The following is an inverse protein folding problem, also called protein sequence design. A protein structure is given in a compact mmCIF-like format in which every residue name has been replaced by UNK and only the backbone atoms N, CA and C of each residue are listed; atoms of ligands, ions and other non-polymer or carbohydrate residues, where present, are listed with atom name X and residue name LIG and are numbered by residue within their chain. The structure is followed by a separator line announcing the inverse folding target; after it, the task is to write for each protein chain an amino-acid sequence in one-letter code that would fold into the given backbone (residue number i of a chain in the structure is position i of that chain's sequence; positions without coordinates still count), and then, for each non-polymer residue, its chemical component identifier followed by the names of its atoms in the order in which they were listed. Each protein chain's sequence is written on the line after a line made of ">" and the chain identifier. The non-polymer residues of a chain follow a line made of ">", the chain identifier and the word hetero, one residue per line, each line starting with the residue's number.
data_IF_637862642382
#
_entry.id   IF_637862642382
#
_cell.length_a   1.000
_cell.length_b   1.000
_cell.length_c   1.000
_cell.angle_alpha   90.00
_cell.angle_beta   90.00
_cell.angle_gamma   90.00
#
_symmetry.space_group_name_H-M   'P 1'
#
loop_
_entity.id
_entity.type
_entity.pdbx_description
1 polymer ?
#
# COMPACT_ATOMS: atom_id res chain seq x y z
N UNK A 1 -11.50 31.47 20.98
CA UNK A 1 -10.97 30.20 19.71
C UNK A 1 -11.62 29.10 20.75
N UNK A 2 -13.28 28.52 20.56
CA UNK A 2 -13.34 26.88 21.33
C UNK A 2 -12.60 25.99 20.61
N UNK A 3 -11.70 24.96 21.39
CA UNK A 3 -10.53 24.09 20.95
C UNK A 3 -12.46 23.26 20.65
N UNK A 4 -12.06 23.03 19.04
CA UNK A 4 -13.43 21.84 19.10
C UNK A 4 -12.64 20.03 19.41
N UNK A 5 -13.85 19.90 20.20
CA UNK A 5 -13.39 18.48 20.80
C UNK A 5 -13.07 17.48 19.31
N UNK A 6 -12.42 16.76 19.25
CA UNK A 6 -12.21 16.13 18.32
C UNK A 6 -12.90 15.26 18.91
N UNK A 7 -13.83 14.44 17.97
CA UNK A 7 -14.67 13.15 17.89
C UNK A 7 -14.25 12.03 17.28
N UNK A 8 -14.17 10.54 17.81
CA UNK A 8 -12.85 9.36 17.56
C UNK A 8 -13.97 8.25 17.40
N UNK A 9 -13.95 7.42 16.68
CA UNK A 9 -14.55 6.32 16.36
C UNK A 9 -13.41 4.99 16.11
N UNK A 10 -13.47 4.34 16.86
CA UNK A 10 -12.66 2.98 16.54
C UNK A 10 -13.67 1.36 16.05
N UNK A 11 -13.40 1.35 15.30
CA UNK A 11 -13.76 0.15 14.60
C UNK A 11 -13.53 -0.92 14.05
N UNK A 12 -12.77 -2.52 13.92
CA UNK A 12 -12.65 -3.53 13.97
C UNK A 12 -12.82 -3.59 11.72
N UNK A 13 -11.75 -3.82 11.16
CA UNK A 13 -11.88 -4.44 9.80
C UNK A 13 -13.00 -6.33 10.11
N UNK A 14 -13.77 -6.25 8.76
CA UNK A 14 -14.64 -7.25 8.34
C UNK A 14 -15.69 -7.40 9.66
N UNK A 15 -15.72 -6.52 10.30
CA UNK A 15 -17.27 -6.65 11.55
C UNK A 15 -18.47 -5.52 10.79
N UNK A 16 -18.80 -6.27 11.71
CA UNK A 16 -20.89 -5.53 11.72
C UNK A 16 -20.57 -4.80 13.13
N UNK A 17 -21.16 -3.40 12.92
CA UNK A 17 -20.98 -2.42 13.87
C UNK A 17 -22.43 -1.96 13.85
N UNK A 18 -23.39 -1.61 14.98
CA UNK A 18 -24.78 -0.71 14.93
C UNK A 18 -24.58 0.43 14.31
N UNK A 19 -25.63 1.33 13.60
CA UNK A 19 -25.85 2.55 12.76
C UNK A 19 -25.61 3.67 14.07
N UNK A 20 -26.16 3.07 15.13
CA UNK A 20 -25.99 3.77 16.55
C UNK A 20 -24.48 4.50 16.88
N UNK A 21 -23.86 3.73 16.70
CA UNK A 21 -22.41 3.82 17.16
C UNK A 21 -21.67 4.70 16.40
N UNK A 22 -22.08 4.79 15.24
CA UNK A 22 -21.20 6.20 14.13
C UNK A 22 -22.02 7.59 14.13
N UNK A 23 -22.40 7.94 15.17
CA UNK A 23 -23.48 9.15 15.55
C UNK A 23 -22.46 10.24 15.86
N UNK A 24 -21.13 10.17 16.02
CA UNK A 24 -20.88 11.37 16.43
C UNK A 24 -19.20 11.32 15.31
N UNK A 25 -19.81 10.58 14.15
CA UNK A 25 -19.32 10.71 12.79
C UNK A 25 -19.74 10.50 11.85
N UNK A 26 -20.62 11.18 11.50
CA UNK A 26 -22.13 11.11 10.87
C UNK A 26 -21.50 11.82 9.09
N UNK A 27 -20.39 12.91 9.50
CA UNK A 27 -20.29 13.48 8.64
C UNK A 27 -19.76 12.83 7.69
N UNK A 28 -18.41 12.05 8.09
CA UNK A 28 -17.56 10.84 7.65
C UNK A 28 -18.24 9.77 6.68
N UNK A 29 -19.09 8.89 7.62
CA UNK A 29 -20.13 7.77 7.43
C UNK A 29 -20.89 8.22 6.21
N UNK A 30 -21.78 9.41 6.15
CA UNK A 30 -22.58 10.31 5.01
C UNK A 30 -21.69 10.08 3.67
N UNK A 31 -20.19 10.53 4.11
CA UNK A 31 -19.60 10.36 2.25
C UNK A 31 -19.18 9.27 2.23
N UNK A 32 -18.63 8.07 3.49
CA UNK A 32 -17.74 6.93 2.48
C UNK A 32 -19.15 5.57 2.71
N UNK A 33 -20.02 5.73 3.46
CA UNK A 33 -20.42 4.62 3.24
C UNK A 33 -21.62 4.25 1.78
N UNK A 34 -21.24 2.95 1.16
CA UNK A 34 -21.83 2.35 -0.17
C UNK A 34 -21.40 3.12 -1.03
N UNK A 35 -20.00 3.68 -0.70
CA UNK A 35 -19.27 4.02 -2.11
C UNK A 35 -17.71 2.78 -1.76
N UNK A 36 -17.19 2.37 -3.30
CA UNK A 36 -16.43 1.64 -3.51
C UNK A 36 -14.97 1.95 -3.40
N UNK A 37 -14.12 1.41 -2.82
CA UNK A 37 -12.38 2.36 -2.60
C UNK A 37 -12.27 2.84 -3.66
N UNK A 38 -12.36 2.62 -4.88
CA UNK A 38 -12.18 3.15 -6.32
C UNK A 38 -12.80 4.78 -6.60
N UNK A 39 -14.42 4.73 -6.32
CA UNK A 39 -14.40 6.23 -5.87
C UNK A 39 -13.85 7.28 -5.06
N UNK A 40 -14.08 6.43 -3.73
CA UNK A 40 -13.61 7.03 -2.69
C UNK A 40 -11.46 7.69 -2.52
N UNK A 41 -10.92 7.05 -3.64
CA UNK A 41 -9.79 7.33 -4.10
C UNK A 41 -9.22 8.79 -5.04
N UNK A 42 -11.00 8.44 -5.38
CA UNK A 42 -10.89 10.19 -6.77
C UNK A 42 -11.15 11.42 -5.62
N UNK A 43 -11.90 11.22 -4.16
CA UNK A 43 -12.17 11.96 -3.73
C UNK A 43 -10.87 12.57 -2.46
N UNK A 44 -9.95 11.97 -2.39
CA UNK A 44 -8.79 12.32 -1.45
C UNK A 44 -8.10 11.57 -0.67
N UNK A 45 -8.56 9.87 -0.73
CA UNK A 45 -8.42 8.60 0.20
C UNK A 45 -7.27 7.86 -0.08
N UNK A 46 -6.80 8.00 0.14
CA UNK A 46 -5.32 7.20 0.05
C UNK A 46 -5.44 5.70 -0.24
N UNK A 47 -5.01 4.65 -1.15
CA UNK A 47 -5.50 3.36 -0.43
C UNK A 47 -3.93 2.37 -1.14
N UNK A 48 -3.62 1.93 -0.26
CA UNK A 48 -2.63 0.91 -0.51
C UNK A 48 -2.67 -0.64 -0.77
N UNK A 49 -2.19 -1.57 -1.18
CA UNK A 49 -1.97 -1.00 -2.62
C UNK A 49 -2.62 -0.28 -3.87
N UNK A 50 -1.90 0.92 -4.35
CA UNK A 50 -2.68 1.37 -5.42
C UNK A 50 -4.00 0.19 -6.26
N UNK A 51 -4.89 0.31 -6.29
CA UNK A 51 -5.75 -0.63 -7.08
C UNK A 51 -5.48 -0.33 -8.53
N UNK A 52 -5.00 -1.27 -9.15
CA UNK A 52 -4.75 -1.38 -10.70
C UNK A 52 -6.24 -1.72 -11.13
N UNK A 53 -6.41 -1.47 -12.34
CA UNK A 53 -7.67 -1.41 -13.10
C UNK A 53 -8.57 -2.45 -13.26
N UNK A 54 -7.87 -3.53 -13.21
CA UNK A 54 -8.02 -4.99 -13.76
C UNK A 54 -7.91 -6.26 -12.91
N UNK A 55 -7.30 -6.39 -11.56
CA UNK A 55 -7.30 -7.11 -10.99
C UNK A 55 -8.90 -7.73 -10.39
N UNK A 56 -9.83 -8.70 -10.34
CA UNK A 56 -10.92 -9.39 -10.16
C UNK A 56 -10.95 -9.30 -8.83
N UNK A 57 -9.74 -9.18 -8.12
CA UNK A 57 -9.56 -9.73 -6.52
C UNK A 57 -9.20 -8.05 -6.05
N UNK A 58 -10.29 -7.26 -5.22
CA UNK A 58 -9.76 -6.82 -4.38
C UNK A 58 -10.44 -5.84 -3.70
N UNK A 59 -9.48 -4.30 -4.90
CA UNK A 59 -10.03 -3.18 -3.78
C UNK A 59 -10.73 -2.41 -4.34
N UNK A 60 -10.86 -2.20 -6.00
CA UNK A 60 -11.83 -1.13 -6.46
C UNK A 60 -13.15 -0.89 -5.88
N UNK A 61 -13.42 -2.40 -6.05
CA UNK A 61 -15.31 -2.62 -5.67
C UNK A 61 -15.07 -3.23 -4.51
N UNK A 62 -14.09 -2.90 -3.72
CA UNK A 62 -14.43 -3.47 -1.93
C UNK A 62 -15.29 -2.16 -1.31
N UNK A 63 -15.97 -2.02 -0.53
CA UNK A 63 -16.40 -0.97 0.09
C UNK A 63 -15.68 -0.29 1.97
N UNK A 64 -15.44 0.35 1.98
CA UNK A 64 -14.77 0.46 3.43
C UNK A 64 -16.24 0.38 4.85
N UNK A 65 -17.19 0.87 4.67
CA UNK A 65 -18.76 0.46 4.99
C UNK A 65 -19.75 0.28 4.28
N UNK A 66 -20.29 -0.66 4.62
CA UNK A 66 -21.36 -1.07 3.70
C UNK A 66 -22.74 -0.62 4.37
N UNK A 67 -24.10 -1.07 4.22
CA UNK A 67 -24.87 -0.44 4.77
C UNK A 67 -25.92 -1.67 4.62
N UNK A 68 -26.34 -2.63 6.45
CA UNK A 68 -27.00 -3.49 5.90
C UNK A 68 -28.09 -3.21 7.58
N UNK A 69 -29.53 -3.12 7.21
CA UNK A 69 -30.47 -2.96 7.72
C UNK A 69 -29.87 -1.89 9.04
N UNK A 70 -29.60 -1.81 10.27
CA UNK A 70 -29.70 -1.21 11.12
C UNK A 70 -27.76 -1.01 11.55
N UNK A 71 -27.06 -1.91 10.81
CA UNK A 71 -25.49 -1.95 10.87
C UNK A 71 -24.76 -1.61 9.52
N UNK A 72 -23.27 -1.22 9.97
CA UNK A 72 -22.45 -1.60 8.95
C UNK A 72 -21.44 -1.98 9.33
N UNK A 73 -20.92 -3.08 7.77
CA UNK A 73 -20.26 -4.10 7.52
C UNK A 73 -18.97 -3.23 7.27
N UNK A 74 -17.67 -3.24 8.00
CA UNK A 74 -16.27 -3.18 7.45
C UNK A 74 -15.72 -3.35 6.38
N UNK A 75 -15.03 -3.26 5.60
CA UNK A 75 -14.18 -3.63 4.54
C UNK A 75 -13.03 -4.15 5.24
N UNK A 76 -12.20 -5.26 4.68
CA UNK A 76 -10.98 -5.86 4.59
C UNK A 76 -9.66 -4.71 4.39
N UNK A 77 -10.10 -3.86 5.39
CA UNK A 77 -9.69 -2.58 4.98
C UNK A 77 -8.83 -1.92 6.61
N UNK A 78 -7.52 -1.82 6.47
CA UNK A 78 -6.85 -0.91 7.96
C UNK A 78 -6.49 0.53 7.73
N UNK A 79 -6.94 1.38 8.64
CA UNK A 79 -6.52 2.72 8.64
C UNK A 79 -6.96 3.40 9.05
N UNK A 80 -7.12 5.04 8.65
CA UNK A 80 -7.48 6.08 8.66
C UNK A 80 -8.40 6.89 8.33
N UNK A 81 -9.42 7.54 8.33
CA UNK A 81 -10.59 8.32 8.03
C UNK A 81 -10.27 9.61 8.90
N UNK A 82 -10.79 10.68 8.07
CA UNK A 82 -10.55 11.94 9.27
C UNK A 82 -11.70 13.37 8.07
N UNK A 83 -12.93 14.17 8.52
CA UNK A 83 -13.14 14.93 7.81
C UNK A 83 -13.29 16.35 8.73
N UNK A 84 -13.08 17.44 8.67
CA UNK A 84 -13.24 18.24 9.73
C UNK A 84 -12.82 17.89 11.26
N UNK A 85 -13.62 17.79 12.09
CA UNK A 85 -13.38 17.12 13.75
C UNK A 85 -13.71 16.19 13.67
N UNK A 86 -14.14 15.10 12.60
CA UNK A 86 -14.53 13.74 13.09
C UNK A 86 -13.63 12.80 12.28
N UNK A 87 -13.05 11.86 12.92
CA UNK A 87 -11.64 10.96 12.90
C UNK A 87 -12.94 9.08 12.82
N UNK A 88 -12.55 8.49 11.90
CA UNK A 88 -12.65 6.79 12.10
C UNK A 88 -11.08 6.48 11.97
N UNK A 89 -11.32 5.19 12.84
CA UNK A 89 -9.79 3.92 12.92
C UNK A 89 -10.31 2.96 12.55
N UNK A 90 -10.17 2.46 11.59
CA UNK A 90 -10.03 0.79 11.51
C UNK A 90 -8.77 0.13 11.78
N UNK A 91 -9.29 -0.44 13.01
CA UNK A 91 -8.14 -1.34 13.45
C UNK A 91 -8.41 -2.73 12.92
N UNK A 92 -6.95 -3.17 12.78
CA UNK A 92 -6.91 -5.31 12.59
C UNK A 92 -7.82 -5.79 13.44
N UNK A 93 -8.70 -6.95 12.62
CA UNK A 93 -9.35 -7.77 13.61
C UNK A 93 -8.80 -8.62 14.38
N UNK A 94 -7.61 -8.94 14.35
CA UNK A 94 -6.79 -9.78 15.06
C UNK A 94 -5.82 -8.83 16.36
N UNK A 95 -6.50 -7.37 15.81
CA UNK A 95 -5.59 -6.57 17.05
C UNK A 95 -6.30 -7.16 18.29
N UNK A 96 -5.95 -6.60 19.94
CA UNK A 96 -6.46 -6.96 21.35
C UNK A 96 -6.14 -5.54 21.99
N UNK A 97 -6.81 -5.35 22.67
CA UNK A 97 -6.79 -4.25 23.77
C UNK A 97 -7.08 -2.31 22.59
N UNK A 98 -6.60 -1.69 23.51
CA UNK A 98 -6.19 -0.28 23.05
C UNK A 98 -5.58 0.09 22.11
N UNK A 99 -4.62 -0.16 21.54
CA UNK A 99 -3.36 0.06 20.51
C UNK A 99 -3.37 -1.06 19.88
N UNK A 100 -3.62 -0.66 18.20
CA UNK A 100 -3.28 -2.00 17.53
C UNK A 100 -1.92 -1.88 17.10
N UNK A 101 -1.14 -2.59 17.72
CA UNK A 101 0.63 -3.22 17.54
C UNK A 101 0.33 -3.97 16.77
N UNK A 102 -0.55 -5.04 15.99
CA UNK A 102 -0.56 -6.05 14.94
C UNK A 102 0.08 -4.78 13.84
N UNK A 103 -1.46 -3.97 13.50
CA UNK A 103 -1.08 -3.19 12.26
C UNK A 103 0.43 -2.47 12.42
N UNK A 104 0.26 -2.33 13.19
CA UNK A 104 1.73 -1.30 13.40
C UNK A 104 2.85 -2.04 12.94
N UNK A 105 3.28 -3.44 13.76
CA UNK A 105 3.95 -4.12 13.12
C UNK A 105 3.98 -4.67 11.95
N UNK A 106 2.91 -5.00 11.06
CA UNK A 106 2.81 -5.27 9.71
C UNK A 106 3.18 -3.99 8.97
N UNK A 107 2.75 -3.63 8.59
CA UNK A 107 3.45 -1.58 8.42
C UNK A 107 5.07 -1.41 8.31
N UNK A 108 5.31 -1.58 9.61
CA UNK A 108 6.88 -1.62 9.84
C UNK A 108 7.67 -3.07 9.01
N UNK A 109 6.93 -4.29 8.99
CA UNK A 109 7.65 -5.09 8.20
C UNK A 109 7.52 -4.81 6.79
N UNK A 110 6.66 -4.36 6.16
CA UNK A 110 6.31 -4.82 4.61
C UNK A 110 6.65 -2.91 4.27
N UNK A 111 7.14 -2.10 5.24
CA UNK A 111 7.68 -0.79 4.29
C UNK A 111 9.11 -0.38 4.62
N UNK A 112 10.08 -1.60 5.71
CA UNK A 112 11.15 -1.92 5.82
C UNK A 112 11.16 -0.81 6.37
N UNK A 113 10.91 -0.50 7.60
CA UNK A 113 11.08 0.68 8.55
C UNK A 113 11.26 0.94 9.71
N UNK A 114 12.19 0.51 10.50
CA UNK A 114 11.98 0.16 11.85
C UNK A 114 11.46 1.15 12.88
N UNK A 115 11.82 2.59 12.60
CA UNK A 115 11.09 3.83 13.50
C UNK A 115 10.01 3.99 13.88
N UNK A 116 9.33 3.03 12.90
CA UNK A 116 7.68 3.58 13.70
C UNK A 116 7.32 3.93 14.99
N UNK A 117 8.05 3.09 15.67
CA UNK A 117 7.54 3.00 17.33
C UNK A 117 7.60 4.16 18.00
N UNK A 118 8.37 5.52 17.53
CA UNK A 118 8.76 6.94 17.88
C UNK A 118 7.59 7.39 17.84
N UNK A 119 6.99 6.92 16.80
CA UNK A 119 5.62 8.30 16.62
C UNK A 119 4.70 8.14 17.21
N UNK A 120 4.20 7.57 17.78
CA UNK A 120 2.99 6.91 18.99
C UNK A 120 2.72 7.38 20.36
N UNK A 121 3.99 7.86 20.56
CA UNK A 121 4.62 8.00 21.93
C UNK A 121 3.89 9.13 22.51
N UNK A 122 4.17 10.47 21.76
CA UNK A 122 3.74 11.38 22.17
C UNK A 122 2.98 12.86 21.17
N UNK A 123 2.31 12.01 19.61
CA UNK A 123 1.67 12.71 18.62
C UNK A 123 0.24 12.91 18.79
N UNK A 124 -0.49 14.22 18.28
CA UNK A 124 -2.26 14.41 18.26
C UNK A 124 -1.96 12.84 16.77
N UNK A 125 -2.97 12.44 16.86
CA UNK A 125 -3.84 11.33 15.63
C UNK A 125 -4.09 12.02 14.38
N UNK A 126 -3.52 13.50 14.38
CA UNK A 126 -3.75 14.30 13.09
C UNK A 126 -2.17 14.19 12.36
N UNK A 127 -1.23 13.89 13.40
CA UNK A 127 0.49 13.83 13.02
C UNK A 127 0.68 12.40 12.51
N UNK A 128 -0.65 11.38 13.31
CA UNK A 128 -0.33 10.09 12.80
C UNK A 128 -0.17 10.00 11.34
N UNK A 129 -1.50 9.88 10.83
CA UNK A 129 -1.67 9.99 9.25
C UNK A 129 -0.56 10.19 8.51
N UNK A 130 -0.64 12.21 8.78
CA UNK A 130 0.44 12.83 8.08
C UNK A 130 1.56 11.52 7.94
N UNK A 131 2.33 11.20 9.28
CA UNK A 131 3.66 11.13 9.29
C UNK A 131 3.68 9.42 8.84
N UNK A 132 2.42 8.82 8.58
CA UNK A 132 2.12 7.62 7.86
C UNK A 132 2.82 7.72 6.21
N UNK A 133 1.89 9.09 5.53
CA UNK A 133 2.39 9.37 3.87
C UNK A 133 3.85 9.66 3.78
N UNK A 134 4.75 10.29 5.19
CA UNK A 134 5.89 10.31 4.53
C UNK A 134 6.99 9.34 5.13
N UNK A 135 6.33 8.24 5.82
CA UNK A 135 7.10 6.75 5.70
C UNK A 135 7.21 5.95 4.20
N UNK A 136 5.68 6.00 4.33
CA UNK A 136 5.63 5.51 2.26
C UNK A 136 6.42 6.05 1.54
N UNK A 137 6.84 7.00 1.25
CA UNK A 137 7.50 8.10 0.16
C UNK A 137 8.48 7.11 0.19
N UNK A 138 9.43 6.39 0.77
CA UNK A 138 10.75 6.26 0.50
C UNK A 138 10.54 4.56 -0.34
N UNK A 139 9.24 3.73 0.44
CA UNK A 139 9.10 2.32 -0.64
C UNK A 139 8.83 2.83 -2.08
N UNK A 140 8.06 4.18 -2.48
CA UNK A 140 7.27 4.75 -3.47
C UNK A 140 8.39 4.90 -4.53
N UNK A 141 9.42 5.69 -3.69
CA UNK A 141 10.55 6.00 -4.42
C UNK A 141 11.35 5.09 -5.31
N UNK A 142 11.65 4.23 -4.29
CA UNK A 142 12.38 3.09 -4.81
C UNK A 142 11.82 1.98 -5.31
N UNK A 143 10.38 1.66 -5.59
CA UNK A 143 10.07 1.27 -7.15
C UNK A 143 9.39 2.27 -7.91
N UNK A 144 8.92 3.44 -7.94
CA UNK A 144 9.21 4.10 -9.19
C UNK A 144 10.95 3.98 -10.21
N UNK A 145 11.53 4.36 -9.28
CA UNK A 145 13.08 4.58 -9.48
C UNK A 145 13.82 3.41 -10.14
N UNK A 146 13.15 2.07 -9.91
CA UNK A 146 13.24 1.09 -10.72
C UNK A 146 13.70 0.94 -11.89
N UNK A 147 12.66 1.80 -12.74
CA UNK A 147 12.90 2.08 -14.46
C UNK A 147 13.56 3.33 -14.56
N UNK A 148 14.47 3.93 -13.68
CA UNK A 148 15.26 4.96 -13.92
C UNK A 148 13.90 6.32 -13.51
N UNK A 149 14.99 7.52 -13.57
CA UNK A 149 14.42 8.95 -13.86
C UNK A 149 13.75 8.83 -14.67
N UNK A 150 12.52 10.04 -14.76
CA UNK A 150 11.44 9.63 -15.68
C UNK A 150 11.58 11.18 -15.97
N UNK A 151 11.72 10.68 -17.80
CA UNK A 151 11.99 12.04 -18.53
C UNK A 151 11.06 12.36 -19.35
N UNK A 152 10.58 13.26 -19.68
CA UNK A 152 9.48 13.77 -20.84
C UNK A 152 9.89 15.13 -21.85
N UNK A 153 9.19 15.64 -22.88
CA UNK A 153 9.07 16.32 -23.76
C UNK A 153 8.90 17.96 -22.39
N UNK A 154 9.75 18.62 -22.48
CA UNK A 154 9.39 20.52 -21.63
C UNK A 154 9.61 21.09 -22.87
N UNK A 155 9.20 22.63 -22.45
CA UNK A 155 8.58 23.52 -23.61
C UNK A 155 10.01 24.48 -22.45
N UNK A 156 11.18 24.62 -22.79
CA UNK A 156 12.06 25.49 -22.08
C UNK A 156 12.01 27.18 -23.23
N UNK A 157 12.28 27.88 -22.21
CA UNK A 157 12.41 29.47 -22.86
C UNK A 157 13.27 30.39 -22.90
N UNK A 158 13.83 30.39 -24.11
CA UNK A 158 15.54 30.84 -23.91
C UNK A 158 15.39 32.42 -24.35
N UNK A 159 16.42 32.89 -24.18
CA UNK A 159 16.88 34.45 -24.67
C UNK A 159 18.13 34.52 -24.78
N UNK A 160 18.68 34.19 -26.01
CA UNK A 160 19.84 34.71 -26.75
C UNK A 160 19.96 34.54 -28.13
N UNK A 161 21.39 34.85 -28.52
CA UNK A 161 21.60 35.22 -30.03
C UNK A 161 21.60 34.11 -30.96
N UNK A 162 21.33 32.22 -29.94
CA UNK A 162 21.67 30.71 -30.83
C UNK A 162 20.11 30.55 -30.76
N UNK A 163 19.11 30.84 -31.74
CA UNK A 163 17.69 30.48 -32.02
C UNK A 163 17.85 28.73 -32.34
N UNK A 164 17.24 28.23 -31.34
CA UNK A 164 17.17 26.98 -31.71
C UNK A 164 15.64 26.30 -31.21
N UNK A 165 14.39 27.22 -31.49
CA UNK A 165 13.27 26.79 -31.56
C UNK A 165 12.40 28.18 -31.94
N UNK A 166 11.07 27.94 -31.54
CA UNK A 166 9.83 28.57 -32.03
C UNK A 166 10.36 30.46 -31.52
N UNK A 167 9.83 31.46 -32.53
CA UNK A 167 10.19 32.56 -31.88
C UNK A 167 9.08 33.28 -31.26
N UNK A 168 8.85 33.66 -29.61
CA UNK A 168 8.00 34.12 -28.56
C UNK A 168 8.33 35.48 -28.92
N UNK A 169 7.84 36.08 -30.05
CA UNK A 169 7.23 37.57 -30.62
C UNK A 169 7.08 38.45 -29.47
N UNK A 170 5.99 37.96 -28.56
CA UNK A 170 5.37 39.11 -27.40
C UNK A 170 6.31 38.88 -26.55
N UNK A 171 7.57 38.27 -25.96
CA UNK A 171 8.28 37.99 -25.01
C UNK A 171 9.64 38.50 -25.86
N UNK A 172 9.63 38.47 -27.25
CA UNK A 172 10.47 38.93 -27.59
C UNK A 172 10.59 40.71 -27.37
N UNK A 173 9.64 41.18 -27.93
CA UNK A 173 9.46 42.54 -27.91
C UNK A 173 9.43 42.94 -26.64
N UNK A 174 9.16 42.34 -25.47
CA UNK A 174 9.04 42.98 -24.27
C UNK A 174 10.44 43.00 -23.87
N UNK A 175 11.32 42.15 -23.54
CA UNK A 175 12.34 41.79 -23.47
C UNK A 175 13.58 42.60 -23.91
N UNK A 176 13.17 42.82 -25.62
CA UNK A 176 14.52 42.71 -26.24
C UNK A 176 14.41 44.29 -27.14
N UNK A 177 13.38 44.94 -26.78
CA UNK A 177 13.51 46.71 -27.24
C UNK A 177 13.92 47.21 -26.02
N UNK A 178 14.91 48.34 -26.87
CA UNK A 178 16.13 48.59 -28.55
C UNK A 178 16.57 46.84 -28.41
N UNK A 179 16.59 46.61 -29.49
CA UNK A 179 17.36 44.93 -30.28
C UNK A 179 18.83 45.01 -29.98
N UNK A 180 19.17 44.34 -28.78
CA UNK A 180 20.83 43.93 -28.60
C UNK A 180 21.30 42.58 -29.13
N UNK A 181 20.26 41.75 -29.42
CA UNK A 181 21.21 40.81 -30.50
C UNK A 181 20.54 39.57 -29.93
N UNK A 182 19.86 39.76 -28.85
CA UNK A 182 19.01 38.19 -28.32
C UNK A 182 17.59 38.37 -28.74
N UNK A 183 17.34 37.22 -29.11
CA UNK A 183 15.62 36.98 -29.53
C UNK A 183 15.25 35.77 -28.38
N UNK A 184 14.01 35.86 -28.22
CA UNK A 184 13.37 35.01 -26.94
C UNK A 184 12.85 34.22 -28.16
N UNK A 185 12.73 32.94 -28.16
CA UNK A 185 12.49 31.74 -28.44
C UNK A 185 12.25 30.60 -27.06
N UNK A 186 10.93 29.64 -27.58
CA UNK A 186 10.71 28.45 -26.81
C UNK A 186 10.90 27.25 -27.93
N UNK A 187 12.05 26.26 -27.01
CA UNK A 187 12.40 24.82 -27.76
C UNK A 187 12.00 24.00 -26.88
N UNK A 188 11.53 22.67 -27.42
CA UNK A 188 11.02 21.67 -27.25
C UNK A 188 12.62 20.51 -26.32
N UNK A 189 12.25 20.24 -25.52
CA UNK A 189 13.40 19.48 -25.10
C UNK A 189 13.11 18.10 -24.38
N UNK A 190 13.65 17.02 -24.22
CA UNK A 190 13.53 15.58 -23.90
C UNK A 190 14.18 15.98 -22.77
N UNK A 191 13.89 16.38 -21.62
CA UNK A 191 15.11 16.47 -20.05
C UNK A 191 14.02 15.65 -18.85
N UNK A 192 15.20 15.34 -17.78
CA UNK A 192 14.24 14.76 -16.87
C UNK A 192 14.21 16.17 -15.52
N UNK A 193 14.85 17.59 -16.26
CA UNK A 193 14.47 18.50 -15.28
C UNK A 193 12.84 18.83 -15.91
N UNK A 194 11.90 18.57 -15.15
CA UNK A 194 10.10 17.99 -15.72
C UNK A 194 9.31 18.67 -13.94
N UNK A 195 8.54 18.81 -14.63
CA UNK A 195 7.38 19.21 -13.25
C UNK A 195 7.21 17.95 -11.99
N UNK A 196 7.00 16.65 -12.78
CA UNK A 196 7.25 15.44 -11.77
C UNK A 196 8.12 15.14 -10.80
N UNK A 197 9.74 15.38 -11.80
CA UNK A 197 11.09 15.21 -10.95
C UNK A 197 11.21 16.21 -9.93
N UNK A 198 10.61 17.72 -10.37
CA UNK A 198 10.53 18.46 -9.39
C UNK A 198 9.12 18.21 -8.14
N UNK A 199 8.46 17.35 -8.66
CA UNK A 199 7.86 17.58 -7.19
C UNK A 199 8.34 16.48 -6.70
N UNK A 200 8.97 15.34 -6.77
CA UNK A 200 9.92 14.35 -5.80
C UNK A 200 10.59 15.11 -5.34
N UNK A 201 11.62 16.19 -5.93
CA UNK A 201 12.42 16.94 -5.35
C UNK A 201 12.30 17.36 -4.48
N UNK A 202 10.99 18.07 -4.64
CA UNK A 202 10.16 19.63 -3.14
C UNK A 202 9.91 18.29 -2.27
N UNK A 203 9.16 16.97 -2.27
CA UNK A 203 9.09 16.06 -1.46
C UNK A 203 10.24 15.83 -0.46
N UNK A 204 11.53 15.18 -1.51
CA UNK A 204 12.51 15.13 -1.01
C UNK A 204 13.08 16.06 0.71
N UNK A 205 13.55 17.53 -0.32
CA UNK A 205 13.78 18.54 0.53
C UNK A 205 12.80 18.55 1.88
N UNK A 206 11.23 18.58 1.48
CA UNK A 206 10.12 18.99 2.46
C UNK A 206 10.77 17.63 4.05
N UNK A 207 11.04 16.49 3.26
CA UNK A 207 11.03 15.38 4.09
C UNK A 207 12.51 15.66 5.18
N UNK A 208 13.74 16.11 3.97
CA UNK A 208 15.15 16.66 5.31
C UNK A 208 15.05 17.59 6.35
N UNK A 209 13.71 18.50 5.99
CA UNK A 209 13.47 19.77 6.93
C UNK A 209 12.89 19.04 8.32
N UNK A 210 12.35 17.62 8.25
CA UNK A 210 12.02 17.27 9.41
C UNK A 210 13.33 16.11 10.17
N UNK A 211 13.33 16.17 11.53
CA UNK A 211 13.84 15.99 12.51
C UNK A 211 14.31 14.45 12.69
N UNK A 212 13.93 13.78 11.77
CA UNK A 212 14.03 12.26 11.13
C UNK A 212 14.20 11.77 9.50
N UNK A 213 14.21 13.14 9.10
CA UNK A 213 14.34 13.32 7.60
C UNK A 213 15.21 12.28 7.22
N UNK A 214 16.47 12.66 7.47
CA UNK A 214 17.45 11.99 7.39
C UNK A 214 17.58 10.34 7.21
N UNK A 215 17.22 9.62 8.54
CA UNK A 215 16.87 8.42 8.67
C UNK A 215 15.83 7.80 7.93
N UNK A 216 14.49 8.54 7.34
CA UNK A 216 13.66 8.08 6.39
C UNK A 216 14.34 7.84 4.94
N UNK A 217 14.86 9.02 5.01
CA UNK A 217 15.91 8.72 3.64
C UNK A 217 17.02 8.03 3.49
N UNK A 218 17.80 7.31 4.48
CA UNK A 218 18.74 6.36 4.34
C UNK A 218 18.88 5.30 3.33
N UNK A 219 17.50 4.27 3.32
CA UNK A 219 17.51 3.35 1.79
C UNK A 219 17.16 3.59 0.90
N UNK A 220 17.10 5.37 0.54
CA UNK A 220 16.56 5.62 -0.79
C UNK A 220 17.78 6.38 -1.32
N UNK A 221 18.70 6.83 -0.50
CA UNK A 221 20.08 7.51 -1.02
C UNK A 221 20.43 8.07 -2.15
N UNK A 222 20.28 6.84 -3.17
CA UNK A 222 20.90 6.84 -3.92
C UNK A 222 20.01 7.56 -5.27
N UNK A 223 18.98 7.02 -5.05
CA UNK A 223 17.54 7.27 -5.75
C UNK A 223 17.69 8.77 -5.61
N UNK A 224 17.60 9.43 -4.33
CA UNK A 224 17.36 10.98 -4.09
C UNK A 224 18.54 11.80 -4.54
N UNK A 225 19.95 10.98 -4.74
CA UNK A 225 21.01 11.62 -5.32
C UNK A 225 20.49 11.62 -6.47
N UNK A 226 20.12 10.79 -7.83
CA UNK A 226 19.78 11.15 -8.67
C UNK A 226 18.44 12.22 -9.17
N UNK A 227 17.96 11.92 -8.60
CA UNK A 227 17.12 12.79 -8.57
C UNK A 227 17.13 14.39 -8.23
N UNK A 228 18.11 14.81 -7.23
CA UNK A 228 18.74 15.79 -7.15
C UNK A 228 19.94 16.14 -8.40
N UNK A 229 20.54 15.60 -9.31
CA UNK A 229 21.21 15.35 -10.22
C UNK A 229 20.41 15.90 -11.08
N UNK A 230 19.13 15.40 -11.08
CA UNK A 230 18.12 15.60 -12.62
C UNK A 230 17.41 16.65 -12.36
N UNK A 231 17.25 17.08 -11.33
CA UNK A 231 16.27 18.65 -11.39
C UNK A 231 17.22 19.95 -11.01
N UNK A 232 18.13 20.51 -11.99
CA UNK A 232 18.83 21.17 -11.82
C UNK A 232 18.03 22.78 -11.39
N UNK A 233 17.00 22.83 -12.34
CA UNK A 233 16.20 24.14 -12.31
C UNK A 233 15.44 24.33 -10.62
N UNK A 234 15.30 23.35 -9.93
CA UNK A 234 14.61 23.21 -8.90
C UNK A 234 15.09 24.69 -7.81
N UNK A 235 13.70 25.34 -7.77
CA UNK A 235 13.46 26.62 -6.82
C UNK A 235 12.61 26.72 -5.86
N UNK A 236 12.96 26.42 -4.93
CA UNK A 236 11.40 26.35 -3.15
C UNK A 236 10.70 26.85 -3.55
N UNK A 237 10.86 28.53 -4.30
CA UNK A 237 9.53 29.46 -4.16
C UNK A 237 8.41 28.60 -5.15
N UNK A 238 8.50 27.90 -6.05
CA UNK A 238 7.80 27.09 -7.38
C UNK A 238 7.20 26.62 -6.26
N UNK A 239 6.96 25.78 -5.40
CA UNK A 239 6.31 24.78 -4.92
C UNK A 239 4.71 24.62 -5.25
N UNK A 240 4.32 25.45 -5.02
CA UNK A 240 2.94 26.17 -5.26
C UNK A 240 2.82 25.87 -7.30
N UNK A 241 3.19 25.96 -7.64
CA UNK A 241 3.09 26.02 -8.97
C UNK A 241 3.57 24.47 -9.50
N UNK A 242 4.16 23.93 -8.75
CA UNK A 242 5.03 22.77 -9.53
C UNK A 242 3.59 21.59 -8.95
N UNK A 243 3.08 21.94 -7.43
CA UNK A 243 1.63 20.62 -7.06
C UNK A 243 1.00 20.92 -8.30
N UNK A 244 0.27 22.31 -8.40
CA UNK A 244 -0.69 22.68 -9.48
C UNK A 244 -0.68 22.13 -11.05
N UNK A 245 0.48 22.36 -11.49
CA UNK A 245 0.77 21.34 -12.56
C UNK A 245 1.11 20.19 -12.27
N UNK A 246 1.27 19.56 -11.76
CA UNK A 246 1.08 18.10 -11.24
C UNK A 246 -0.37 17.34 -10.91
N UNK A 247 -1.01 18.55 -10.39
CA UNK A 247 -3.18 18.21 -10.36
C UNK A 247 -3.11 17.84 -11.64
N UNK A 248 -2.95 18.93 -12.80
CA UNK A 248 -3.64 19.23 -13.89
C UNK A 248 -3.09 18.60 -15.07
N UNK A 249 -1.68 17.62 -14.90
CA UNK A 249 -0.63 16.68 -15.54
C UNK A 249 -0.57 15.45 -14.70
N UNK A 250 -1.73 14.56 -14.81
CA UNK A 250 -1.59 12.90 -14.09
C UNK A 250 -1.16 12.27 -15.26
N UNK A 251 0.09 11.57 -14.63
CA UNK A 251 1.14 10.58 -15.37
C UNK A 251 0.20 9.81 -15.80
N UNK A 252 -0.15 9.38 -16.92
CA UNK A 252 -0.59 8.79 -17.94
C UNK A 252 0.55 7.33 -18.47
N UNK A 253 1.53 7.27 -19.28
CA UNK A 253 2.45 6.38 -19.50
C UNK A 253 2.63 5.28 -19.06
N UNK A 254 2.40 4.14 -19.91
CA UNK A 254 2.53 3.00 -19.60
C UNK A 254 3.63 2.07 -18.52
N UNK A 255 4.91 2.58 -19.55
CA UNK A 255 6.00 1.94 -19.04
C UNK A 255 6.15 2.65 -17.58
N UNK A 256 6.06 3.99 -17.28
CA UNK A 256 6.61 4.75 -15.87
C UNK A 256 5.00 4.60 -14.83
N UNK A 257 4.49 3.42 -14.95
CA UNK A 257 2.84 3.27 -14.14
C UNK A 257 3.45 3.84 -12.42
N UNK A 258 4.27 3.29 -11.95
CA UNK A 258 5.03 3.49 -10.74
C UNK A 258 4.91 5.00 -10.43
N UNK A 259 5.33 5.69 -11.04
CA UNK A 259 5.32 6.92 -10.86
C UNK A 259 4.15 7.36 -10.94
N UNK A 260 2.83 7.23 -11.10
CA UNK A 260 1.72 7.73 -10.63
C UNK A 260 1.67 7.68 -9.04
N UNK A 261 1.89 6.63 -8.57
CA UNK A 261 1.41 6.63 -7.02
C UNK A 261 2.10 7.52 -6.22
N UNK A 262 3.45 7.95 -6.74
CA UNK A 262 3.89 8.26 -5.96
C UNK A 262 4.22 9.99 -6.62
N UNK A 263 3.80 10.28 -7.74
CA UNK A 263 3.43 11.61 -7.93
C UNK A 263 2.05 12.40 -6.56
N UNK A 264 0.94 11.12 -6.61
CA UNK A 264 -0.23 11.39 -5.85
C UNK A 264 0.03 11.60 -4.49
N UNK A 265 0.81 10.53 -4.02
CA UNK A 265 1.70 10.66 -2.53
C UNK A 265 2.36 11.92 -2.26
N UNK A 266 3.19 12.54 -2.94
CA UNK A 266 4.13 13.83 -3.26
C UNK A 266 2.87 15.10 -3.25
N UNK A 267 1.94 15.00 -4.20
CA UNK A 267 1.01 16.02 -3.91
C UNK A 267 0.60 16.23 -2.71
N UNK A 268 0.10 14.82 -1.76
CA UNK A 268 -0.39 14.51 -0.55
C UNK A 268 -0.08 15.19 0.08
N UNK A 269 1.29 14.50 0.72
CA UNK A 269 2.33 15.60 1.65
C UNK A 269 2.59 16.66 1.88
N UNK A 270 3.08 17.02 0.49
CA UNK A 270 3.04 18.67 0.47
C UNK A 270 2.08 19.64 0.07
N UNK A 271 0.57 18.90 0.03
CA UNK A 271 -0.58 19.60 0.27
C UNK A 271 -1.37 19.57 1.84
N UNK A 272 -1.00 18.56 2.66
CA UNK A 272 -1.14 18.12 3.95
C UNK A 272 -0.75 19.41 4.96
N UNK A 273 0.59 19.77 4.55
CA UNK A 273 0.88 21.17 5.17
C UNK A 273 -0.05 22.46 5.78
N UNK A 274 -0.98 22.81 4.76
CA UNK A 274 -2.15 24.04 4.49
C UNK A 274 -3.37 23.13 5.21
N UNK A 275 -3.69 22.24 5.54
CA UNK A 275 -4.80 21.89 6.65
C UNK A 275 -4.53 21.71 8.09
N UNK A 276 -3.06 22.32 8.26
CA UNK A 276 -2.92 22.64 9.62
C UNK A 276 -3.41 24.08 10.25
N UNK A 277 -3.80 24.60 8.77
CA UNK A 277 -4.49 26.20 9.11
C UNK A 277 -5.28 26.60 8.87
N UNK A 278 -6.24 25.52 9.26
CA UNK A 278 -8.07 26.03 9.23
C UNK A 278 -8.24 26.93 8.03
N UNK A 279 -9.35 26.39 7.47
CA UNK A 279 -10.48 27.44 6.71
C UNK A 279 -11.54 26.59 6.01
N UNK A 280 -11.97 25.71 6.01
CA UNK A 280 -13.20 25.96 4.87
C UNK A 280 -12.63 24.78 4.17
N UNK A 281 -12.52 23.42 4.20
CA UNK A 281 -12.82 22.65 2.79
C UNK A 281 -13.53 21.03 3.52
N UNK A 282 -14.61 20.88 3.36
CA UNK A 282 -15.44 19.38 3.98
C UNK A 282 -15.06 18.57 2.76
N UNK A 283 -13.49 18.42 2.65
CA UNK A 283 -12.71 16.97 2.26
C UNK A 283 -12.39 16.31 2.99
N UNK A 284 -13.21 14.80 2.69
CA UNK A 284 -12.15 13.67 3.18
C UNK A 284 -10.89 13.45 3.16
N UNK A 285 -10.30 12.90 3.92
CA UNK A 285 -8.79 12.59 4.01
C UNK A 285 -8.50 11.30 4.44
N UNK A 286 -7.81 10.64 3.68
CA UNK A 286 -7.52 9.20 4.45
C UNK A 286 -6.44 8.36 4.53
N UNK A 287 -5.76 7.06 4.96
CA UNK A 287 -4.93 6.55 4.24
C UNK A 287 -5.86 5.66 4.44
N UNK A 288 -5.92 3.89 3.81
CA UNK A 288 -5.95 2.80 4.10
C UNK A 288 -5.13 1.78 3.25
N UNK A 289 -5.21 0.53 4.32
CA UNK A 289 -4.47 -0.87 3.54
C UNK A 289 -5.34 -1.60 3.87
N UNK A 290 -5.52 -2.56 2.71
CA UNK A 290 -5.86 -3.35 2.14
C UNK A 290 -5.11 -5.02 3.55
N UNK A 291 -6.21 -5.08 4.26
CA UNK A 291 -5.76 -6.42 5.00
C UNK A 291 -4.80 -7.28 4.67
N UNK A 292 -5.70 -8.01 3.55
CA UNK A 292 -5.25 -9.54 2.55
C UNK A 292 -3.68 -9.04 2.48
N UNK A 293 -3.43 -8.04 1.44
CA UNK A 293 -2.14 -7.90 0.97
C UNK A 293 -1.03 -6.85 1.92
N UNK A 294 -1.71 -6.94 2.76
CA UNK A 294 -0.53 -6.29 4.07
C UNK A 294 -0.19 -7.69 4.45
N UNK A 295 -0.97 -8.41 4.93
CA UNK A 295 -0.54 -9.88 5.50
C UNK A 295 0.13 -10.55 4.53
N UNK A 296 0.05 -10.74 3.46
CA UNK A 296 0.50 -11.40 2.19
C UNK A 296 1.99 -11.05 2.21
N UNK A 297 2.19 -9.72 1.73
CA UNK A 297 3.42 -9.22 1.99
C UNK A 297 4.20 -9.37 3.14
N UNK A 298 3.91 -9.46 4.36
CA UNK A 298 4.42 -9.53 5.60
C UNK A 298 5.05 -10.98 5.59
N UNK A 299 4.10 -12.35 5.41
CA UNK A 299 4.46 -13.25 5.37
C UNK A 299 5.58 -13.60 4.39
N UNK A 300 5.79 -12.73 2.77
CA UNK A 300 7.14 -12.45 2.42
C UNK A 300 7.89 -12.26 2.99
N UNK A 301 7.59 -11.64 3.79
CA UNK A 301 9.30 -11.43 4.64
C UNK A 301 9.91 -12.28 5.52
N UNK A 302 9.05 -13.26 6.02
CA UNK A 302 9.38 -14.66 6.93
C UNK A 302 10.42 -15.78 5.94
N UNK A 303 9.02 -15.59 4.61
CA UNK A 303 9.37 -17.16 3.93
C UNK A 303 9.94 -16.61 2.36
N UNK A 304 10.23 -15.25 1.87
CA UNK A 304 10.48 -15.54 0.71
C UNK A 304 11.97 -15.76 0.02
N UNK A 305 12.37 -15.95 1.03
CA UNK A 305 14.04 -16.79 0.63
C UNK A 305 13.86 -18.39 -0.06
N UNK A 306 12.57 -18.90 0.90
CA UNK A 306 12.36 -20.27 -0.03
C UNK A 306 11.18 -20.72 -0.62
N UNK A 307 10.56 -19.51 -1.09
CA UNK A 307 9.46 -19.54 -1.98
C UNK A 307 9.52 -17.90 -2.92
N UNK A 308 9.11 -18.67 -4.44
CA UNK A 308 8.59 -17.99 -5.23
C UNK A 308 7.10 -17.18 -4.80
N UNK A 309 7.29 -15.90 -4.95
CA UNK A 309 6.00 -15.08 -3.79
C UNK A 309 5.81 -14.18 -6.05
N UNK A 310 4.58 -14.83 -6.23
CA UNK A 310 4.68 -13.95 -7.89
C UNK A 310 3.52 -12.86 -7.57
N UNK A 311 3.81 -11.79 -7.82
CA UNK A 311 3.34 -10.54 -8.03
C UNK A 311 2.01 -10.62 -8.53
N UNK A 312 1.04 -11.23 -7.55
CA UNK A 312 -0.51 -11.17 -8.42
C UNK A 312 -1.09 -9.71 -8.80
N UNK A 313 -0.59 -8.82 -7.73
CA UNK A 313 -1.35 -7.60 -7.86
C UNK A 313 -1.08 -6.69 -8.81
N UNK A 314 0.34 -7.18 -9.53
CA UNK A 314 1.09 -6.84 -10.54
C UNK A 314 0.83 -6.87 -11.96
N UNK A 315 -0.26 -8.01 -12.39
CA UNK A 315 -0.51 -9.16 -13.35
C UNK A 315 0.52 -9.87 -13.70
N UNK A 316 1.97 -9.65 -13.45
CA UNK A 316 2.74 -10.38 -13.93
C UNK A 316 3.38 -11.45 -13.23
N UNK A 317 2.57 -12.19 -12.30
CA UNK A 317 2.27 -12.98 -11.64
C UNK A 317 1.03 -14.06 -11.96
N UNK A 318 -0.01 -14.34 -12.77
CA UNK A 318 -0.74 -14.46 -12.87
C UNK A 318 0.32 -16.32 -13.64
N UNK A 319 -0.76 -17.24 -13.19
CA UNK A 319 -0.02 -18.55 -13.94
C UNK A 319 -1.27 -19.36 -14.60
N UNK A 320 -1.47 -19.77 -15.49
CA UNK A 320 -1.80 -20.50 -16.26
C UNK A 320 -2.17 -22.15 -15.83
N UNK A 321 -3.32 -22.58 -15.59
CA UNK A 321 -3.70 -23.91 -15.22
C UNK A 321 -3.49 -24.65 -16.51
N UNK A 322 -4.39 -24.67 -17.41
CA UNK A 322 -4.39 -25.06 -19.12
C UNK A 322 -2.88 -24.58 -20.11
N UNK A 323 -2.78 -25.52 -20.93
CA UNK A 323 -1.55 -25.61 -21.99
C UNK A 323 -2.45 -24.73 -22.77
N UNK A 324 -3.64 -24.49 -23.34
CA UNK A 324 -3.90 -23.58 -24.54
C UNK A 324 -4.39 -22.17 -23.82
N UNK A 325 -3.45 -22.01 -22.42
CA UNK A 325 -3.81 -20.87 -21.49
C UNK A 325 -4.79 -20.33 -20.39
N UNK A 326 -6.06 -20.33 -20.72
CA UNK A 326 -7.09 -20.88 -20.09
C UNK A 326 -6.49 -21.35 -18.28
N UNK A 327 -7.88 -20.37 -17.27
CA UNK A 327 -7.42 -21.02 -16.31
C UNK A 327 -6.66 -20.38 -15.54
N UNK A 328 -6.22 -19.13 -15.62
CA UNK A 328 -5.62 -17.70 -14.86
C UNK A 328 -6.01 -18.42 -13.04
N UNK A 329 -4.68 -18.69 -12.35
CA UNK A 329 -4.65 -18.92 -11.23
C UNK A 329 -3.53 -17.96 -10.64
N UNK A 330 -3.69 -17.73 -9.47
CA UNK A 330 -2.99 -17.03 -8.81
C UNK A 330 -2.30 -17.55 -7.16
N UNK A 331 -1.39 -18.38 -7.26
CA UNK A 331 -0.90 -18.53 -5.92
C UNK A 331 -0.14 -17.44 -5.15
N UNK A 332 0.01 -17.90 -3.92
CA UNK A 332 0.93 -16.78 -3.45
C UNK A 332 2.11 -16.84 -3.11
N UNK A 333 2.52 -17.85 -2.79
CA UNK A 333 3.70 -18.33 -2.62
C UNK A 333 3.79 -20.06 -3.51
N UNK A 334 4.88 -20.38 -4.30
CA UNK A 334 5.13 -21.36 -4.65
C UNK A 334 7.13 -21.68 -4.43
N UNK A 335 6.74 -23.32 -3.89
CA UNK A 335 8.48 -23.68 -3.17
C UNK A 335 9.14 -23.30 -4.10
N UNK A 336 10.26 -23.35 -3.86
CA UNK A 336 11.40 -23.44 -4.96
C UNK A 336 12.35 -24.45 -5.56
N UNK A 337 11.93 -25.63 -4.26
CA UNK A 337 12.12 -27.24 -4.11
C UNK A 337 11.23 -28.05 -5.13
N UNK A 338 12.18 -28.18 -6.18
CA UNK A 338 11.61 -28.93 -7.24
C UNK A 338 11.17 -30.43 -6.84
N UNK A 339 11.85 -31.05 -5.72
CA UNK A 339 12.07 -32.15 -5.72
C UNK A 339 10.74 -32.70 -4.76
N UNK A 340 10.18 -31.69 -3.55
CA UNK A 340 9.39 -31.35 -2.65
C UNK A 340 9.01 -30.18 -2.94
N UNK A 341 7.98 -29.95 -4.18
CA UNK A 341 7.51 -28.36 -3.97
C UNK A 341 6.17 -28.48 -2.89
N UNK A 342 5.98 -27.31 -2.11
CA UNK A 342 4.99 -27.17 -1.77
C UNK A 342 4.33 -25.80 -1.73
N UNK A 343 2.85 -25.34 -1.56
CA UNK A 343 2.09 -24.44 -2.12
C UNK A 343 1.71 -23.88 -0.80
N UNK A 344 1.85 -22.24 -0.97
CA UNK A 344 1.67 -21.79 0.25
C UNK A 344 0.71 -20.41 0.16
N UNK A 345 -0.26 -20.12 0.99
CA UNK A 345 -1.55 -19.21 0.55
C UNK A 345 -2.01 -18.31 1.91
N UNK A 346 -1.44 -17.37 1.94
CA UNK A 346 -1.63 -16.65 2.79
C UNK A 346 -3.14 -15.69 3.12
N UNK A 347 -4.05 -16.38 4.06
CA UNK A 347 -5.20 -15.77 4.45
C UNK A 347 -5.06 -15.16 5.77
N UNK A 348 -5.71 -13.93 5.35
CA UNK A 348 -5.80 -12.29 6.51
C UNK A 348 -7.24 -13.44 7.02
N UNK A 349 -7.87 -14.10 7.59
CA UNK A 349 -9.23 -14.61 8.02
C UNK A 349 -8.80 -15.72 9.50
N UNK A 350 -9.82 -15.41 10.63
CA UNK A 350 -9.46 -17.03 11.18
C UNK A 350 -10.24 -18.13 10.33
N UNK A 351 -9.06 -18.97 11.20
CA UNK A 351 -9.03 -20.42 10.90
C UNK A 351 -10.65 -21.09 10.46
N UNK A 352 -11.62 -20.33 11.30
CA UNK A 352 -13.01 -21.27 10.91
C UNK A 352 -13.18 -20.52 9.48
N UNK A 353 -13.09 -19.54 8.93
CA UNK A 353 -13.74 -18.79 7.66
C UNK A 353 -12.18 -19.61 6.58
N UNK A 354 -11.93 -20.38 6.38
CA UNK A 354 -10.78 -21.20 6.25
C UNK A 354 -11.72 -22.74 5.27
N UNK A 355 -12.53 -22.09 4.66
CA UNK A 355 -13.74 -22.90 3.77
C UNK A 355 -13.07 -23.74 2.43
N UNK A 356 -14.42 -24.35 1.93
CA UNK A 356 -14.52 -25.27 1.37
C UNK A 356 -13.53 -24.89 -0.60
N UNK A 357 -14.14 -23.33 -0.78
CA UNK A 357 -13.95 -22.40 -2.12
C UNK A 357 -11.76 -22.01 -2.06
N UNK A 358 -11.57 -22.09 -0.65
CA UNK A 358 -9.84 -22.04 -0.70
C UNK A 358 -9.38 -23.17 -0.58
N UNK A 359 -10.02 -24.19 -0.21
CA UNK A 359 -9.71 -25.98 -0.07
C UNK A 359 -9.31 -26.15 -1.98
N UNK A 360 -10.72 -25.45 -2.34
CA UNK A 360 -10.49 -26.24 -4.39
C UNK A 360 -9.03 -25.20 -4.86
N UNK A 361 -8.95 -24.06 -4.25
CA UNK A 361 -7.87 -22.95 -4.95
C UNK A 361 -6.31 -23.71 -4.60
N UNK A 362 -6.27 -24.04 -3.30
CA UNK A 362 -5.20 -24.89 -3.22
C UNK A 362 -5.04 -26.14 -3.75
N UNK A 363 -5.94 -26.52 -4.10
CA UNK A 363 -5.58 -28.16 -4.76
C UNK A 363 -5.45 -27.86 -5.92
N UNK A 364 -5.99 -26.68 -6.54
CA UNK A 364 -5.35 -26.49 -8.25
C UNK A 364 -4.07 -26.04 -8.47
N UNK A 365 -3.52 -25.31 -7.33
CA UNK A 365 -2.70 -25.01 -7.34
C UNK A 365 -1.70 -26.20 -6.85
N UNK A 366 -2.00 -27.11 -6.40
CA UNK A 366 -0.69 -27.97 -5.77
C UNK A 366 -0.76 -29.06 -7.05
N UNK A 367 -2.19 -29.32 -7.83
CA UNK A 367 -1.65 -29.83 -8.91
C UNK A 367 -1.49 -29.53 -9.72
N UNK A 368 -1.19 -27.95 -10.33
CA UNK A 368 -0.32 -27.55 -11.44
C UNK A 368 0.86 -27.20 -11.48
N UNK A 369 1.30 -27.43 -10.13
CA UNK A 369 2.53 -27.47 -9.59
C UNK A 369 3.17 -28.31 -8.99
N UNK A 370 2.62 -29.85 -9.36
CA UNK A 370 3.11 -30.64 -8.92
C UNK A 370 3.39 -31.01 -6.95
N UNK A 371 2.99 -29.87 -6.63
CA UNK A 371 2.90 -29.96 -4.92
C UNK A 371 2.26 -31.57 -4.01
N UNK A 372 2.76 -32.08 -2.82
CA UNK A 372 1.98 -32.97 -2.74
C UNK A 372 1.34 -32.30 -1.15
N UNK A 373 1.63 -31.07 -0.65
CA UNK A 373 1.54 -30.45 0.37
C UNK A 373 0.92 -28.83 0.07
N UNK A 374 -0.26 -28.02 0.89
CA UNK A 374 -0.34 -26.87 0.33
C UNK A 374 -0.47 -26.47 1.59
N UNK A 375 -0.44 -24.74 2.20
CA UNK A 375 -0.44 -24.64 3.62
C UNK A 375 -0.94 -23.34 3.63
N UNK A 376 -1.96 -23.18 4.22
CA UNK A 376 -2.36 -21.96 4.58
C UNK A 376 -2.24 -20.99 5.89
N UNK A 377 -1.44 -20.18 5.89
CA UNK A 377 -0.96 -19.29 6.60
C UNK A 377 -1.90 -18.53 6.91
N UNK A 378 -1.98 -18.30 8.58
CA UNK A 378 -3.27 -17.13 8.78
C UNK A 378 -2.90 -16.63 9.80
N UNK A 379 -3.52 -15.32 10.48
CA UNK A 379 -3.39 -14.93 12.24
C UNK A 379 -4.09 -15.20 13.42
N UNK A 380 -3.69 -15.67 14.42
CA UNK A 380 -3.76 -17.06 15.22
C UNK A 380 -3.92 -15.93 16.58
N UNK A 381 -4.65 -15.63 17.14
CA UNK A 381 -4.92 -14.89 18.32
C UNK A 381 -5.37 -16.35 19.14
N UNK A 382 -5.25 -17.21 18.90
CA UNK A 382 -5.94 -18.26 20.16
C UNK A 382 -4.97 -19.53 19.89
N UNK A 383 -3.72 -19.38 19.38
CA UNK A 383 -2.24 -20.27 19.63
C UNK A 383 -3.07 -21.76 19.26
N UNK A 384 -4.04 -22.02 18.39
CA UNK A 384 -4.37 -23.11 17.92
C UNK A 384 -3.08 -24.30 17.23
N UNK A 385 -3.18 -25.18 17.46
CA UNK A 385 -2.39 -26.30 17.06
C UNK A 385 -2.53 -26.30 15.64
N UNK A 386 -1.42 -26.72 14.93
CA UNK A 386 -1.34 -26.97 13.08
C UNK A 386 -2.62 -27.88 13.20
N UNK A 387 -3.34 -27.82 11.88
CA UNK A 387 -4.52 -28.94 11.59
C UNK A 387 -4.18 -29.55 10.00
N UNK A 388 -3.72 -30.99 10.17
CA UNK A 388 -3.41 -31.34 8.83
C UNK A 388 -4.94 -32.20 8.35
N UNK A 389 -5.61 -31.85 7.14
CA UNK A 389 -6.24 -32.35 6.38
C UNK A 389 -5.24 -33.23 5.22
N UNK A 390 -6.00 -34.32 5.01
CA UNK A 390 -5.33 -35.58 4.06
C UNK A 390 -6.43 -35.26 3.04
N UNK A 391 -5.81 -35.69 2.09
CA UNK A 391 -6.86 -35.77 0.56
C UNK A 391 -7.68 -37.35 0.94
N UNK A 392 -8.83 -37.28 0.91
CA UNK A 392 -9.69 -38.80 0.39
C UNK A 392 -9.28 -39.17 -0.42
N UNK A 393 -9.41 -40.33 -1.22
CA UNK A 393 -9.26 -41.07 -2.28
C UNK A 393 -9.88 -42.38 -1.99
N UNK A 394 -10.72 -43.05 -2.94
CA UNK A 394 -11.63 -44.54 -3.36
C UNK A 394 -12.14 -43.89 -4.71
N UNK A 395 -13.36 -44.87 -5.16
CA UNK A 395 -13.78 -45.27 -6.15
C UNK A 395 -15.13 -44.71 -6.25
N UNK A 396 -16.26 -44.75 -5.28
CA UNK A 396 -17.21 -44.23 -5.14
C UNK A 396 -17.71 -43.69 -3.68
N UNK A 397 -18.74 -43.57 -3.46
CA UNK A 397 -19.48 -42.58 -1.93
C UNK A 397 -18.67 -42.67 -0.55
N UNK A 398 -19.04 -43.06 0.66
CA UNK A 398 -18.43 -42.41 1.44
C UNK A 398 -18.32 -43.98 2.41
N UNK A 399 -18.48 -45.22 1.95
CA UNK A 399 -17.82 -46.25 2.60
C UNK A 399 -16.23 -46.66 1.73
N UNK A 400 -16.19 -46.12 1.14
CA UNK A 400 -15.17 -46.63 0.34
C UNK A 400 -14.19 -45.56 0.10
N UNK A 401 -13.70 -45.04 1.21
CA UNK A 401 -12.90 -43.52 0.87
C UNK A 401 -11.83 -43.93 2.07
N UNK A 402 -10.48 -43.97 1.97
CA UNK A 402 -9.21 -43.33 2.77
C UNK A 402 -8.53 -42.33 2.60
N UNK A 403 -7.85 -41.77 3.34
CA UNK A 403 -6.99 -40.71 3.32
C UNK A 403 -5.95 -40.79 2.39
N UNK A 404 -5.55 -40.28 1.52
CA UNK A 404 -4.50 -40.66 0.74
C UNK A 404 -2.90 -40.23 1.41
N UNK A 405 -1.91 -41.48 1.43
CA UNK A 405 -0.84 -40.67 2.37
C UNK A 405 0.19 -39.80 1.48
N UNK A 406 0.71 -38.63 2.01
CA UNK A 406 1.65 -37.77 2.53
C UNK A 406 1.18 -36.51 1.13
N UNK A 407 -0.30 -36.57 0.99
CA UNK A 407 -0.66 -35.63 0.20
C UNK A 407 -2.32 -34.67 0.90
N UNK A 408 -1.88 -33.43 1.37
CA UNK A 408 -2.96 -32.81 1.81
C UNK A 408 -2.70 -31.28 2.02
N UNK A 409 -3.38 -30.32 3.01
CA UNK A 409 -3.16 -29.48 3.70
C UNK A 409 -3.23 -29.02 4.68
N UNK A 410 -2.48 -28.50 5.16
CA UNK A 410 -1.83 -27.93 6.87
C UNK A 410 -2.69 -26.51 6.76
N UNK A 411 -3.20 -25.76 7.72
CA UNK A 411 -3.06 -24.96 8.52
C UNK A 411 -2.46 -24.71 9.47
N UNK A 412 -1.72 -23.47 9.02
CA UNK A 412 -0.56 -23.23 10.26
C UNK A 412 -1.06 -21.71 10.53
N UNK A 413 -1.40 -21.67 11.90
CA UNK A 413 -1.54 -19.97 12.18
C UNK A 413 -0.10 -19.51 13.36
N UNK A 414 0.18 -18.26 12.46
CA UNK A 414 1.34 -17.25 12.94
C UNK A 414 0.30 -17.20 14.48
N UNK A 415 1.08 -16.87 15.50
CA UNK A 415 0.48 -16.62 16.52
C UNK A 415 1.00 -14.78 17.06
N UNK A 416 -0.34 -14.40 17.12
CA UNK A 416 -0.75 -12.84 17.34
C UNK A 416 -0.99 -12.17 18.71
N UNK A 417 0.19 -12.24 19.56
CA UNK A 417 0.26 -11.72 20.90
C UNK A 417 -0.73 -10.67 20.92
N UNK A 418 -2.00 -10.92 22.16
CA UNK A 418 -2.98 -10.62 22.18
C UNK A 418 -3.15 -9.15 23.44
N UNK A 419 -2.35 -9.34 24.71
CA UNK A 419 -1.78 -8.60 25.81
C UNK A 419 -0.70 -8.09 25.85
N UNK A 420 -0.19 -6.94 25.47
CA UNK A 420 1.30 -6.54 25.39
C UNK A 420 1.38 -5.49 26.17
N UNK A 421 1.66 -4.91 27.73
CA UNK A 421 2.05 -3.67 28.16
C UNK A 421 2.35 -2.42 27.48
N UNK A 422 3.45 -3.22 26.03
CA UNK A 422 4.12 -1.44 25.38
C UNK A 422 4.50 -2.77 24.11
N UNK A 423 4.85 -1.77 23.03
CA UNK A 423 5.08 -2.18 21.71
C UNK A 423 6.40 -3.11 21.52
N UNK A 424 7.47 -2.91 22.39
CA UNK A 424 8.39 -4.08 22.49
C UNK A 424 8.21 -5.44 23.09
N UNK A 425 7.31 -5.31 24.30
CA UNK A 425 6.71 -6.28 24.20
C UNK A 425 6.07 -7.59 22.95
N UNK A 426 5.42 -6.48 22.63
CA UNK A 426 4.82 -7.11 21.35
C UNK A 426 5.45 -7.57 20.03
N UNK A 427 6.34 -7.01 19.87
CA UNK A 427 7.62 -7.50 18.76
C UNK A 427 8.61 -8.53 18.98
N UNK A 428 8.78 -8.77 20.98
CA UNK A 428 9.77 -9.55 21.05
C UNK A 428 8.66 -10.87 21.61
N UNK A 429 7.45 -10.77 21.19
CA UNK A 429 6.88 -11.85 21.49
C UNK A 429 6.17 -12.56 19.87
N UNK A 430 5.70 -11.67 18.93
CA UNK A 430 5.45 -12.29 17.97
C UNK A 430 6.80 -12.59 17.21
N UNK A 431 8.08 -12.12 16.83
CA UNK A 431 9.15 -12.35 16.88
C UNK A 431 9.62 -13.63 17.04
N UNK A 432 9.22 -14.61 18.25
CA UNK A 432 9.55 -15.67 18.79
C UNK A 432 8.08 -17.02 17.55
N UNK A 433 6.98 -16.12 17.28
CA UNK A 433 5.94 -16.92 16.38
C UNK A 433 6.59 -17.43 15.31
N UNK A 434 7.39 -15.87 14.53
CA UNK A 434 7.81 -15.72 13.50
C UNK A 434 9.02 -16.41 13.35
N UNK A 435 9.91 -17.45 14.10
CA UNK A 435 11.14 -17.84 14.13
C UNK A 435 10.30 -19.64 14.89
N UNK A 436 9.36 -19.71 15.31
CA UNK A 436 8.32 -20.88 15.36
C UNK A 436 7.77 -21.47 13.99
N UNK A 437 7.33 -20.68 13.11
CA UNK A 437 6.81 -20.55 11.56
C UNK A 437 7.85 -21.32 10.59
N UNK A 438 9.20 -20.33 10.45
CA UNK A 438 10.02 -20.09 9.67
C UNK A 438 11.42 -21.90 10.04
N UNK A 439 11.59 -22.06 11.55
CA UNK A 439 11.31 -23.11 12.11
C UNK A 439 10.50 -24.96 11.01
N UNK A 440 8.96 -24.36 11.08
CA UNK A 440 8.19 -25.35 10.84
C UNK A 440 8.29 -25.86 9.23
N UNK A 441 8.85 -24.58 8.15
CA UNK A 441 8.87 -24.25 6.32
C UNK A 441 10.69 -24.91 6.75
N UNK A 442 11.46 -25.08 7.57
CA UNK A 442 12.71 -25.65 7.39
C UNK A 442 12.52 -27.50 7.27
N UNK A 443 11.57 -27.53 8.16
CA UNK A 443 11.59 -29.16 8.35
C UNK A 443 11.29 -29.39 7.56
N UNK A 444 9.84 -29.06 6.67
CA UNK A 444 9.10 -30.00 5.95
C UNK A 444 9.82 -29.59 4.09
N UNK A 445 11.22 -28.63 3.73
CA UNK A 445 11.44 -28.32 2.64
C UNK A 445 12.60 -29.02 2.96
#
# INVERSE_FOLDING_TARGET
>A
MKVMQMKQLKIKDNQYEKKESFSEVASIVKRVADKTLGNLQNEGIFVFPECMNDAKDITREQFILQSYNDKYCTGNVMGFLGMESERIVIESRFSVGDKDYFFQYLLEKVVDYPNFVNLYTDMNQDDMVYHLLLFLFPYYLKSAMRKGPFKTYICKKYNDRNINGVIDIARHIRLNTPFIGNVSYSQREYSFDNYLMELIRHTIEYIKGKSYGYALLKNVKDEVKLIVESTQGYCASERRTIIEENKKNKLSHAYYHEYRSLQKLCIMILQNQKHRFGLGNRRIYGILFDGAWLWEEYINTLIGEQFYHPMNKARSGQQKLFSDGSGLIYPDFIGKNSANRIIVDAKYKPIRNIASSDYLQVLAYMFRFDAKWGYYIYPDIYNSNVKELMLNQGVTFENSVSPRENIGVKKVGLSIPCTCDNYQEFVNRIQKSEEKLKQYFKEDL
#
